data_IF_063393790550
#
_entry.id   IF_063393790550
#
_cell.length_a   1.000
_cell.length_b   1.000
_cell.length_c   1.000
_cell.angle_alpha   90.00
_cell.angle_beta   90.00
_cell.angle_gamma   90.00
#
_symmetry.space_group_name_H-M   'P 1'
#
loop_
_entity.id
_entity.type
_entity.pdbx_description
1 polymer ?
#
# COMPACT_ATOMS: atom_id res chain seq x y z
N UNK A 1 -39.99 10.97 -42.70
CA UNK A 1 -38.82 11.33 -43.48
C UNK A 1 -37.76 10.34 -42.81
N UNK A 2 -37.24 9.96 -43.22
CA UNK A 2 -36.34 8.48 -42.36
C UNK A 2 -34.78 9.46 -42.43
N UNK A 3 -33.68 9.79 -41.76
CA UNK A 3 -32.56 9.46 -41.57
C UNK A 3 -31.92 8.77 -40.37
N UNK A 4 -31.16 7.89 -40.74
CA UNK A 4 -30.37 6.73 -40.26
C UNK A 4 -29.18 7.25 -38.97
N UNK A 5 -29.27 6.95 -37.78
CA UNK A 5 -27.85 6.04 -37.59
C UNK A 5 -26.66 6.10 -37.54
N UNK A 6 -25.42 6.42 -36.39
CA UNK A 6 -24.49 5.88 -36.26
C UNK A 6 -23.38 7.41 -35.60
N UNK A 7 -22.77 7.17 -35.00
CA UNK A 7 -21.57 6.45 -34.14
C UNK A 7 -21.39 5.99 -32.57
N UNK A 8 -21.46 4.91 -31.96
CA UNK A 8 -21.07 4.80 -30.87
C UNK A 8 -19.94 3.79 -31.25
N UNK A 9 -18.79 4.48 -30.82
CA UNK A 9 -17.20 3.90 -31.25
C UNK A 9 -16.12 4.45 -30.15
N UNK A 10 -15.93 4.08 -29.31
CA UNK A 10 -14.58 3.34 -28.89
C UNK A 10 -13.60 4.27 -29.37
N UNK A 11 -13.31 4.86 -27.67
CA UNK A 11 -11.75 4.72 -27.48
C UNK A 11 -11.38 5.37 -25.77
N UNK A 12 -10.83 4.74 -24.58
CA UNK A 12 -9.64 4.09 -25.39
C UNK A 12 -9.06 2.68 -23.90
N UNK A 13 -8.63 2.06 -24.85
CA UNK A 13 -7.88 0.86 -24.16
C UNK A 13 -6.73 0.94 -23.20
N UNK A 14 -6.66 0.64 -22.02
CA UNK A 14 -5.19 0.83 -21.76
C UNK A 14 -5.43 0.32 -20.03
N UNK A 15 -4.98 -0.93 -19.15
CA UNK A 15 -4.72 -0.53 -18.05
C UNK A 15 -4.43 -2.30 -17.73
N UNK A 16 -4.51 -3.06 -18.80
CA UNK A 16 -4.33 -4.19 -18.62
C UNK A 16 -2.66 -4.23 -18.69
N UNK A 17 -1.85 -4.45 -17.72
CA UNK A 17 -0.46 -4.70 -18.22
C UNK A 17 0.41 -3.79 -16.78
N UNK A 18 0.52 -4.58 -16.20
CA UNK A 18 2.18 -5.08 -15.86
C UNK A 18 2.25 -5.53 -14.70
N UNK A 19 2.04 -7.23 -14.67
CA UNK A 19 3.03 -8.29 -13.84
C UNK A 19 3.96 -8.22 -14.14
N UNK A 20 5.15 -7.68 -14.01
CA UNK A 20 6.45 -8.55 -14.37
C UNK A 20 6.77 -8.98 -12.89
N UNK A 21 6.62 -10.48 -13.04
CA UNK A 21 7.39 -11.37 -12.01
C UNK A 21 8.67 -11.17 -11.60
N UNK A 22 9.37 -10.56 -10.57
CA UNK A 22 10.29 -10.32 -9.95
C UNK A 22 11.36 -11.58 -9.94
N UNK A 23 12.33 -12.20 -11.28
CA UNK A 23 13.52 -12.54 -11.19
C UNK A 23 14.78 -12.62 -10.95
N UNK A 24 14.67 -11.61 -9.57
CA UNK A 24 15.77 -11.56 -9.17
C UNK A 24 16.36 -12.85 -8.22
N UNK A 25 16.95 -13.42 -9.11
CA UNK A 25 17.97 -14.64 -8.83
C UNK A 25 19.26 -13.53 -8.72
N UNK A 26 19.81 -13.55 -7.44
CA UNK A 26 21.19 -12.98 -6.99
C UNK A 26 22.11 -14.40 -6.48
N UNK A 27 22.72 -15.15 -6.57
CA UNK A 27 23.52 -16.20 -6.26
C UNK A 27 24.76 -15.48 -5.06
N UNK A 28 24.66 -16.25 -4.29
CA UNK A 28 25.68 -16.52 -3.07
C UNK A 28 26.81 -15.81 -2.43
N UNK A 29 27.57 -15.11 -2.07
CA UNK A 29 28.32 -14.67 -1.31
C UNK A 29 28.74 -15.70 -0.06
N UNK A 30 29.35 -16.63 0.07
CA UNK A 30 30.12 -16.94 1.51
C UNK A 30 31.22 -15.94 2.00
N UNK A 31 31.20 -16.09 3.37
CA UNK A 31 31.86 -15.13 3.85
C UNK A 31 31.62 -14.77 5.45
N UNK A 32 32.27 -15.53 6.69
CA UNK A 32 32.03 -15.87 7.61
C UNK A 32 31.85 -14.25 8.80
N UNK A 33 31.70 -14.82 10.32
CA UNK A 33 31.14 -13.82 11.14
C UNK A 33 31.87 -12.67 11.15
N UNK A 34 31.59 -11.40 10.71
CA UNK A 34 31.81 -10.42 11.19
C UNK A 34 30.89 -9.42 10.85
N UNK A 35 30.24 -8.03 11.22
CA UNK A 35 29.33 -7.67 11.05
C UNK A 35 28.94 -7.00 9.63
N UNK A 36 27.48 -6.49 9.44
CA UNK A 36 27.48 -6.41 7.72
C UNK A 36 28.39 -5.75 7.56
N UNK A 37 28.76 -5.86 6.34
CA UNK A 37 30.09 -5.07 5.02
C UNK A 37 28.72 -3.40 5.17
N UNK A 38 29.64 -2.62 4.66
CA UNK A 38 28.76 -1.19 4.82
C UNK A 38 27.98 -1.06 3.16
N UNK A 39 28.35 -2.46 2.15
CA UNK A 39 27.40 -2.85 0.67
C UNK A 39 26.45 -3.60 1.29
N UNK A 40 26.27 -4.76 2.70
CA UNK A 40 25.42 -5.41 2.88
C UNK A 40 24.14 -4.38 3.91
N UNK A 41 24.81 -3.31 4.49
CA UNK A 41 23.58 -2.10 5.13
C UNK A 41 23.18 -1.53 4.01
N UNK A 42 24.13 -0.99 2.96
CA UNK A 42 23.15 -0.26 1.57
C UNK A 42 22.17 -1.03 1.10
N UNK A 43 22.05 -2.64 1.25
CA UNK A 43 21.54 -3.31 0.47
C UNK A 43 20.57 -3.73 1.27
N UNK A 44 20.25 -3.75 2.78
CA UNK A 44 19.07 -3.86 3.27
C UNK A 44 18.14 -2.81 3.38
N UNK A 45 18.39 -1.35 3.64
CA UNK A 45 18.17 -0.09 3.42
C UNK A 45 17.56 -0.20 1.97
N UNK A 46 18.04 -0.32 0.91
CA UNK A 46 17.16 -0.10 -0.64
C UNK A 46 16.31 -0.99 -0.68
N UNK A 47 16.77 -2.69 -0.07
CA UNK A 47 15.68 -3.27 -0.32
C UNK A 47 14.30 -3.33 0.83
N UNK A 48 14.46 -2.56 1.40
CA UNK A 48 12.92 -2.12 2.33
C UNK A 48 12.69 -1.09 1.99
N UNK A 49 13.11 0.05 1.14
CA UNK A 49 12.44 1.38 0.25
C UNK A 49 11.80 0.96 -0.67
N UNK A 50 12.35 -0.28 -1.15
CA UNK A 50 11.95 -0.67 -2.39
C UNK A 50 10.47 -1.80 -2.18
N UNK A 51 10.90 -2.50 -1.16
CA UNK A 51 9.78 -3.35 -0.98
C UNK A 51 8.10 -2.79 -0.97
N UNK A 52 7.87 -1.57 -0.65
CA UNK A 52 6.20 -1.43 -0.43
C UNK A 52 6.04 -0.99 -1.90
N UNK A 53 6.31 -0.64 -2.77
CA UNK A 53 6.97 -0.67 -4.52
C UNK A 53 6.56 -2.01 -5.42
N UNK A 54 7.14 -2.90 -4.54
CA UNK A 54 6.93 -4.38 -5.02
C UNK A 54 5.15 -4.96 -5.38
N UNK A 55 5.22 -5.21 -3.85
CA UNK A 55 3.07 -5.55 -3.57
C UNK A 55 2.12 -4.79 -4.16
N UNK A 56 1.74 -5.24 -4.66
CA UNK A 56 0.32 -4.35 -5.33
C UNK A 56 -0.90 -4.24 -4.58
N UNK A 57 -0.84 -5.13 -3.45
CA UNK A 57 -1.68 -4.73 -1.82
C UNK A 57 -1.06 -3.47 -1.30
N UNK A 58 0.23 -3.37 -0.56
CA UNK A 58 0.91 -2.49 -0.03
C UNK A 58 0.69 -1.51 -0.88
N UNK A 59 1.34 -1.11 -2.29
CA UNK A 59 1.27 0.12 -3.44
C UNK A 59 -0.25 0.67 -3.37
N UNK A 60 -1.10 -0.26 -3.17
CA UNK A 60 -3.05 0.36 -3.28
C UNK A 60 -3.09 0.58 -1.64
N UNK A 61 -2.82 0.03 -0.95
CA UNK A 61 -3.35 0.65 0.69
C UNK A 61 -2.36 1.86 0.97
N UNK A 62 -1.12 1.54 0.78
CA UNK A 62 -0.25 3.37 1.17
C UNK A 62 -0.49 4.59 0.44
N UNK A 63 -1.44 4.22 -0.88
CA UNK A 63 -1.57 5.02 -1.76
C UNK A 63 -3.18 5.81 -1.19
N UNK A 64 -3.74 4.77 -0.83
CA UNK A 64 -5.35 4.81 0.00
C UNK A 64 -5.34 5.82 0.89
N UNK A 65 -4.51 5.47 2.05
CA UNK A 65 -4.09 6.44 2.79
C UNK A 65 -4.12 7.70 3.04
N UNK A 66 -3.40 8.08 1.59
CA UNK A 66 -2.84 9.19 1.46
C UNK A 66 -3.88 9.90 0.87
N UNK A 67 -4.20 9.27 -0.03
CA UNK A 67 -5.75 10.38 -0.91
C UNK A 67 -6.74 10.30 0.56
N UNK A 68 -7.21 9.55 0.91
CA UNK A 68 -8.24 9.35 1.88
C UNK A 68 -7.43 10.81 3.01
N UNK A 69 -6.63 10.81 3.54
CA UNK A 69 -6.43 11.73 4.36
C UNK A 69 -6.61 13.28 3.67
N UNK A 70 -6.04 13.24 2.08
CA UNK A 70 -6.34 14.19 1.90
C UNK A 70 -7.79 15.22 1.93
N UNK A 71 -8.41 14.00 1.72
CA UNK A 71 -10.29 14.53 2.10
C UNK A 71 -10.88 14.44 3.27
N UNK A 72 -10.05 14.64 4.00
CA UNK A 72 -10.77 14.66 5.50
C UNK A 72 -10.41 15.93 6.21
N UNK A 73 -8.81 16.36 5.68
CA UNK A 73 -8.45 17.22 6.60
C UNK A 73 -7.29 17.88 5.83
N UNK A 74 -7.55 19.71 6.32
CA UNK A 74 -6.28 20.63 5.14
C UNK A 74 -5.46 20.60 6.46
N UNK A 75 -3.81 21.16 5.31
CA UNK A 75 -3.19 21.76 6.33
C UNK A 75 -2.35 20.75 7.06
N UNK A 76 -1.69 20.78 8.27
CA UNK A 76 -0.76 19.78 8.26
C UNK A 76 -1.73 18.68 9.17
N UNK A 77 -3.05 18.66 9.38
CA UNK A 77 -3.73 17.67 10.00
C UNK A 77 -3.59 16.34 9.15
N UNK A 78 -3.83 16.55 7.88
CA UNK A 78 -3.65 15.29 7.16
C UNK A 78 -2.79 14.44 6.97
N UNK A 79 -1.76 14.68 7.95
CA UNK A 79 -0.53 13.94 7.88
C UNK A 79 -0.89 12.98 9.26
N UNK A 80 -1.92 13.08 9.82
CA UNK A 80 -2.11 12.28 11.13
C UNK A 80 -2.45 10.82 10.59
N UNK A 81 -3.50 10.39 9.71
CA UNK A 81 -3.46 9.16 8.83
C UNK A 81 -2.37 8.37 8.44
N UNK A 82 -1.48 9.16 7.57
CA UNK A 82 -0.04 8.46 7.07
C UNK A 82 0.77 8.49 8.63
N UNK A 83 1.14 9.05 9.55
CA UNK A 83 2.02 9.12 10.70
C UNK A 83 1.50 7.87 11.56
N UNK A 84 -0.16 7.82 11.66
CA UNK A 84 -0.38 6.55 12.37
C UNK A 84 -0.31 5.42 11.36
N UNK A 85 -0.73 5.44 10.60
CA UNK A 85 0.13 4.20 9.55
C UNK A 85 1.19 3.87 9.94
N UNK A 86 2.15 4.96 9.36
CA UNK A 86 4.01 4.52 9.97
C UNK A 86 3.94 3.61 11.05
N UNK A 87 3.36 4.59 12.34
CA UNK A 87 3.26 3.92 13.58
C UNK A 87 2.97 2.99 14.05
N UNK A 88 1.75 2.56 13.28
CA UNK A 88 1.51 0.72 13.55
C UNK A 88 2.44 -0.23 12.55
N UNK A 89 3.07 0.25 11.35
CA UNK A 89 3.50 -0.46 10.77
C UNK A 89 4.58 -0.57 11.19
N UNK A 90 5.58 0.01 11.97
CA UNK A 90 6.81 -0.22 12.90
C UNK A 90 6.21 -1.48 13.68
N UNK A 91 5.29 -0.87 14.67
CA UNK A 91 4.69 -1.70 15.55
C UNK A 91 4.62 -3.51 15.15
N UNK A 92 3.53 -3.43 14.33
CA UNK A 92 3.51 -4.29 13.12
C UNK A 92 4.72 -5.44 13.18
N UNK A 93 5.64 -4.92 12.65
CA UNK A 93 6.74 -5.36 12.00
C UNK A 93 7.68 -5.88 13.11
N UNK A 94 7.82 -5.50 14.38
CA UNK A 94 8.22 -5.69 15.49
C UNK A 94 7.86 -6.66 16.34
N UNK A 95 6.28 -6.75 15.94
CA UNK A 95 5.47 -7.84 16.40
C UNK A 95 5.53 -8.96 15.98
N UNK A 96 5.62 -9.18 14.70
CA UNK A 96 6.07 -10.42 13.74
C UNK A 96 7.19 -11.31 14.05
N UNK A 97 8.62 -10.06 14.05
CA UNK A 97 9.80 -10.22 14.56
C UNK A 97 9.62 -11.39 15.94
N UNK A 98 8.77 -10.41 16.95
CA UNK A 98 8.62 -11.66 17.96
C UNK A 98 7.86 -12.63 17.96
N UNK A 99 7.36 -13.48 16.77
CA UNK A 99 6.20 -14.63 16.90
C UNK A 99 5.07 -14.36 16.52
N UNK A 100 4.95 -12.75 16.97
CA UNK A 100 3.25 -12.48 17.09
C UNK A 100 2.74 -12.35 15.48
N UNK A 101 1.81 -13.42 15.04
CA UNK A 101 1.93 -12.90 13.55
C UNK A 101 -0.32 -13.41 13.35
N UNK A 102 -0.93 -12.62 12.94
CA UNK A 102 -2.04 -12.89 12.78
C UNK A 102 -2.36 -14.12 12.16
N UNK A 103 -3.19 -14.69 12.06
CA UNK A 103 -3.27 -16.34 11.10
C UNK A 103 -4.01 -15.50 9.72
N UNK A 104 -3.90 -16.09 8.98
CA UNK A 104 -4.50 -15.84 7.13
C UNK A 104 -3.97 -14.32 6.86
N UNK A 105 -2.79 -14.25 7.44
CA UNK A 105 -1.93 -12.33 6.96
C UNK A 105 -2.74 -12.23 6.00
N UNK A 106 -2.11 -12.83 4.97
CA UNK A 106 -2.28 -12.27 3.30
C UNK A 106 -3.72 -11.78 2.98
N UNK A 107 -4.42 -12.68 3.65
CA UNK A 107 -6.25 -12.05 3.60
C UNK A 107 -6.66 -11.13 3.76
N UNK A 108 -5.94 -10.85 5.20
CA UNK A 108 -6.16 -9.69 6.25
C UNK A 108 -5.22 -8.38 5.35
N UNK A 109 -4.18 -8.74 5.06
CA UNK A 109 -3.06 -7.45 3.82
C UNK A 109 -4.31 -7.26 3.07
N UNK A 110 -4.95 -8.82 1.86
CA UNK A 110 -6.17 -8.13 1.15
C UNK A 110 -7.39 -7.07 1.82
N UNK A 111 -7.44 -7.70 2.45
CA UNK A 111 -8.68 -7.48 3.01
C UNK A 111 -8.76 -5.39 3.20
N UNK A 112 -7.71 -5.54 3.55
CA UNK A 112 -7.49 -4.02 3.61
C UNK A 112 -7.22 -3.02 2.41
N UNK A 113 -7.23 -3.62 1.65
CA UNK A 113 -7.38 -2.84 0.15
C UNK A 113 -8.91 -2.49 -0.09
N UNK A 114 -9.21 -3.83 0.02
CA UNK A 114 -10.67 -3.44 -0.08
C UNK A 114 -11.47 -2.60 0.93
N UNK A 115 -11.05 -2.49 2.17
CA UNK A 115 -11.41 -1.85 3.23
C UNK A 115 -11.13 -0.03 2.61
N UNK A 116 -9.91 -0.04 2.26
CA UNK A 116 -9.88 1.27 1.86
C UNK A 116 -10.56 2.04 0.35
N UNK A 117 -11.10 0.73 -0.28
CA UNK A 117 -11.55 1.23 -1.80
C UNK A 117 -13.41 1.98 -0.79
N UNK A 118 -13.55 1.18 -0.40
CA UNK A 118 -14.97 1.14 0.67
C UNK A 118 -14.98 2.34 1.45
N UNK A 119 -13.94 2.36 2.62
CA UNK A 119 -13.90 3.75 2.71
C UNK A 119 -13.60 4.52 1.80
N UNK A 120 -12.51 5.28 0.80
CA UNK A 120 -12.88 6.29 0.08
C UNK A 120 -14.15 6.56 -1.04
N UNK A 121 -15.48 5.02 -0.94
CA UNK A 121 -16.19 5.47 -1.84
C UNK A 121 -17.31 5.94 -0.67
N UNK A 122 -17.49 5.86 0.99
CA UNK A 122 -17.99 6.97 1.82
C UNK A 122 -17.21 8.58 1.92
N UNK A 123 -15.86 8.23 1.61
CA UNK A 123 -15.35 9.47 1.73
C UNK A 123 -15.29 10.09 3.12
N UNK A 124 -16.08 11.86 3.01
CA UNK A 124 -16.05 12.40 3.86
C UNK A 124 -17.66 12.08 4.87
N UNK A 125 -17.89 11.35 4.49
CA UNK A 125 -19.48 10.80 5.32
C UNK A 125 -19.02 9.82 6.45
N UNK A 126 -17.69 9.10 6.25
CA UNK A 126 -17.09 8.41 7.34
C UNK A 126 -16.83 8.62 8.63
N UNK A 127 -17.06 8.43 10.02
CA UNK A 127 -16.94 9.10 10.87
C UNK A 127 -14.52 9.10 11.01
N UNK A 128 -14.48 9.98 11.28
CA UNK A 128 -12.87 10.23 10.96
C UNK A 128 -12.32 9.07 11.91
N UNK A 129 -12.92 8.25 13.29
CA UNK A 129 -12.83 7.73 14.10
C UNK A 129 -12.74 6.09 13.72
N UNK A 130 -13.47 5.99 12.65
CA UNK A 130 -13.64 4.36 12.29
C UNK A 130 -12.29 4.12 10.98
N UNK A 131 -12.38 5.28 9.73
CA UNK A 131 -11.10 5.33 9.51
C UNK A 131 -10.18 5.15 9.88
N UNK A 132 -9.60 6.02 11.17
CA UNK A 132 -8.24 5.96 11.61
C UNK A 132 -8.07 4.32 12.17
N UNK A 133 -9.26 4.19 12.84
CA UNK A 133 -9.20 2.48 12.93
C UNK A 133 -8.94 1.53 12.22
N UNK A 134 -9.82 1.74 10.98
CA UNK A 134 -9.25 0.85 9.17
C UNK A 134 -7.62 1.06 9.27
N UNK A 135 -7.15 2.37 8.98
CA UNK A 135 -5.91 2.73 9.12
C UNK A 135 -5.07 2.03 10.02
N UNK A 136 -5.23 2.18 11.29
CA UNK A 136 -4.32 1.49 12.06
C UNK A 136 -3.99 -0.01 12.09
N UNK A 137 -5.39 -0.65 11.61
CA UNK A 137 -5.94 -2.45 11.38
C UNK A 137 -4.74 -2.74 10.30
N UNK A 138 -4.82 -1.87 9.31
CA UNK A 138 -4.26 -2.76 8.26
C UNK A 138 -2.81 -1.71 8.21
N UNK A 139 -2.45 -1.22 9.00
CA UNK A 139 -0.99 -0.45 8.79
C UNK A 139 -0.28 -1.95 9.87
N UNK A 140 -1.21 -2.35 10.91
CA UNK A 140 -0.54 -3.04 11.57
C UNK A 140 -0.53 -4.83 10.94
N UNK A 141 -0.99 -5.59 9.95
CA UNK A 141 -1.08 -6.80 9.24
C UNK A 141 0.06 -6.13 7.99
N UNK A 142 0.11 -4.90 7.46
CA UNK A 142 1.49 -4.93 6.32
C UNK A 142 2.72 -5.12 7.20
N UNK A 143 2.48 -4.58 8.59
CA UNK A 143 3.39 -3.96 8.87
C UNK A 143 4.37 -5.76 9.14
N UNK A 144 3.00 -6.50 9.80
CA UNK A 144 3.72 -8.11 10.05
C UNK A 144 4.40 -8.96 9.02
N UNK A 145 3.84 -8.55 8.07
CA UNK A 145 4.23 -8.59 6.72
C UNK A 145 5.26 -8.51 5.96
N UNK A 146 6.07 -7.17 6.38
CA UNK A 146 7.24 -6.89 6.51
C UNK A 146 7.93 -6.94 7.06
N UNK A 147 7.32 -7.71 8.34
CA UNK A 147 8.67 -8.27 9.57
C UNK A 147 8.91 -8.98 9.20
N UNK A 148 8.23 -10.08 8.91
CA UNK A 148 8.32 -11.62 7.96
C UNK A 148 9.02 -11.87 7.08
N UNK A 149 8.66 -10.69 5.58
CA UNK A 149 9.65 -10.76 4.40
C UNK A 149 11.38 -9.99 4.94
N UNK A 150 11.59 -9.76 6.07
CA UNK A 150 13.07 -9.48 6.12
C UNK A 150 14.29 -10.41 5.51
N UNK A 151 15.07 -10.04 5.22
CA UNK A 151 16.20 -11.07 3.84
C UNK A 151 16.98 -11.47 5.78
N UNK A 152 17.06 -12.83 5.03
CA UNK A 152 18.36 -13.08 6.26
C UNK A 152 19.47 -12.70 5.91
N UNK A 153 19.97 -12.02 7.10
CA UNK A 153 21.27 -11.47 7.26
C UNK A 153 21.06 -10.17 6.72
N UNK A 154 20.25 -9.27 6.44
CA UNK A 154 20.15 -7.89 6.24
C UNK A 154 19.79 -7.35 7.81
N UNK A 155 20.58 -5.85 7.84
CA UNK A 155 20.12 -5.61 9.58
C UNK A 155 18.94 -5.15 9.46
N UNK A 156 17.87 -5.82 10.38
CA UNK A 156 16.38 -5.32 10.73
C UNK A 156 16.05 -4.32 10.91
N UNK A 157 17.15 -3.80 11.59
CA UNK A 157 16.57 -1.99 11.74
C UNK A 157 16.74 -1.16 10.36
N UNK A 158 17.46 -1.22 9.45
CA UNK A 158 18.22 -1.11 8.30
C UNK A 158 16.81 -0.95 7.03
N UNK A 159 16.11 -1.93 6.94
CA UNK A 159 15.27 -2.79 6.74
C UNK A 159 13.80 -1.78 6.93
N UNK A 160 13.79 -1.89 7.85
CA UNK A 160 12.81 -1.19 8.70
C UNK A 160 12.32 0.02 8.51
N UNK A 161 13.81 0.83 8.83
CA UNK A 161 13.82 2.14 8.11
C UNK A 161 13.60 2.50 6.48
N UNK A 162 14.08 1.50 6.04
CA UNK A 162 13.63 1.34 4.43
C UNK A 162 12.75 1.49 4.15
N UNK A 163 11.66 0.37 4.39
CA UNK A 163 10.33 0.37 4.07
C UNK A 163 9.71 1.70 4.77
N UNK A 164 9.52 1.73 6.08
CA UNK A 164 9.04 3.08 6.24
C UNK A 164 8.98 4.02 5.55
N UNK A 165 10.25 4.73 5.25
CA UNK A 165 10.38 5.26 4.13
C UNK A 165 9.79 5.48 2.67
N UNK A 166 9.73 4.04 2.79
CA UNK A 166 9.42 4.01 1.11
C UNK A 166 7.70 4.15 1.15
N UNK A 167 6.94 3.32 2.63
CA UNK A 167 5.70 4.20 2.95
C UNK A 167 5.26 5.86 2.95
N UNK A 168 6.31 6.19 3.25
CA UNK A 168 5.96 7.24 3.60
C UNK A 168 5.97 8.36 2.67
N UNK A 169 6.46 8.30 1.33
CA UNK A 169 6.60 8.38 0.15
C UNK A 169 5.45 8.62 -0.81
N UNK A 170 5.23 6.79 -0.43
CA UNK A 170 3.54 6.36 -1.17
C UNK A 170 2.40 7.14 -0.60
N UNK A 171 2.32 7.13 0.84
CA UNK A 171 1.56 8.18 1.71
C UNK A 171 1.21 9.41 1.10
N UNK A 172 2.73 10.53 0.86
CA UNK A 172 2.75 11.47 0.38
C UNK A 172 2.55 11.47 -1.29
N UNK A 173 3.08 10.48 -2.09
CA UNK A 173 1.90 10.42 -3.46
C UNK A 173 0.75 10.29 -3.34
N UNK A 174 0.28 9.35 -2.08
CA UNK A 174 -1.20 9.51 -2.16
C UNK A 174 -2.36 11.01 -1.95
N UNK A 175 -1.28 11.21 -0.84
CA UNK A 175 -1.62 12.71 -0.66
C UNK A 175 -2.20 14.09 -1.68
N UNK A 176 -1.02 13.89 -2.91
CA UNK A 176 -0.79 14.60 -3.93
C UNK A 176 -2.12 14.25 -5.30
N UNK A 177 -2.21 12.81 -5.06
CA UNK A 177 -3.14 12.14 -5.93
C UNK A 177 -4.40 12.78 -5.59
N UNK A 178 -4.67 12.27 -4.19
CA UNK A 178 -6.01 12.60 -3.36
C UNK A 178 -6.62 13.95 -4.39
N UNK A 179 -5.30 15.35 -3.81
CA UNK A 179 -5.76 16.75 -4.15
C UNK A 179 -5.78 17.14 -5.67
N UNK A 180 -5.07 16.03 -6.27
CA UNK A 180 -5.82 16.37 -8.23
C UNK A 180 -6.81 15.29 -8.25
N UNK A 181 -7.33 14.44 -7.48
CA UNK A 181 -8.88 13.53 -7.63
C UNK A 181 -10.01 14.83 -7.24
N UNK A 182 -9.65 15.46 -6.24
CA UNK A 182 -10.94 16.73 -5.80
C UNK A 182 -11.15 17.13 -7.15
N UNK A 183 -10.27 17.67 -8.24
CA UNK A 183 -10.62 18.62 -9.37
C UNK A 183 -11.36 17.55 -10.54
N UNK A 184 -11.60 16.04 -10.52
CA UNK A 184 -12.30 14.92 -10.92
C UNK A 184 -14.16 15.39 -11.15
N UNK A 185 -14.55 15.04 -12.03
CA UNK A 185 -15.85 14.49 -11.88
C UNK A 185 -16.07 13.12 -10.54
N UNK A 186 -17.02 13.79 -9.98
CA UNK A 186 -17.49 12.86 -8.68
C UNK A 186 -17.71 11.12 -9.44
N UNK A 187 -18.59 11.22 -10.25
CA UNK A 187 -18.05 9.58 -10.95
C UNK A 187 -17.36 9.00 -11.02
N UNK A 188 -16.10 9.86 -11.57
CA UNK A 188 -14.49 9.28 -12.16
C UNK A 188 -13.95 8.91 -10.58
N UNK A 189 -13.80 9.48 -10.08
CA UNK A 189 -13.43 9.40 -8.82
C UNK A 189 -14.09 8.36 -7.85
N UNK A 190 -15.38 8.26 -8.36
CA UNK A 190 -15.68 6.72 -7.73
C UNK A 190 -15.45 5.32 -8.37
N UNK A 191 -15.83 5.88 -9.43
CA UNK A 191 -15.23 4.38 -10.38
C UNK A 191 -13.94 4.32 -10.12
N UNK A 192 -12.72 4.62 -9.50
CA UNK A 192 -11.60 4.82 -9.41
C UNK A 192 -11.79 3.70 -7.92
N UNK A 193 -12.25 4.48 -6.95
CA UNK A 193 -12.43 4.23 -5.37
C UNK A 193 -13.43 2.20 -5.64
N UNK A 194 -13.86 2.35 -6.30
CA UNK A 194 -15.16 0.88 -6.54
C UNK A 194 -13.75 0.15 -7.64
N UNK A 195 -13.18 0.22 -7.89
CA UNK A 195 -11.59 -0.27 -8.79
C UNK A 195 -11.02 -0.44 -8.05
N UNK A 196 -10.46 0.23 -6.77
CA UNK A 196 -9.86 -0.23 -5.54
C UNK A 196 -10.31 -1.07 -4.67
N UNK A 197 -11.75 -0.91 -4.57
CA UNK A 197 -12.42 -2.36 -3.39
C UNK A 197 -12.59 -3.54 -4.13
N UNK A 198 -12.43 -3.26 -5.68
CA UNK A 198 -13.05 -4.92 -6.22
C UNK A 198 -11.68 -5.39 -6.21
N UNK A 199 -10.43 -4.65 -6.90
CA UNK A 199 -9.28 -4.95 -6.72
C UNK A 199 -8.99 -6.07 -5.21
N UNK A 200 -9.41 -5.28 -3.81
CA UNK A 200 -8.94 -5.73 -2.94
C UNK A 200 -9.64 -7.03 -2.64
N UNK A 201 -10.68 -7.07 -3.35
CA UNK A 201 -12.21 -8.10 -2.75
C UNK A 201 -11.37 -9.32 -3.47
N UNK A 202 -10.80 -9.06 -5.00
CA UNK A 202 -10.26 -10.33 -5.97
C UNK A 202 -9.19 -10.86 -4.96
N UNK A 203 -8.46 -9.78 -4.92
CA UNK A 203 -7.23 -10.39 -3.57
C UNK A 203 -7.51 -10.93 -3.00
N UNK A 204 -8.89 -10.94 -1.89
CA UNK A 204 -9.23 -11.96 -0.74
C UNK A 204 -9.25 -13.08 -1.37
N UNK A 205 -10.01 -13.09 -2.24
CA UNK A 205 -10.77 -14.28 -3.44
C UNK A 205 -9.82 -15.07 -3.48
N UNK A 206 -8.51 -14.94 -3.85
CA UNK A 206 -7.56 -15.56 -4.62
C UNK A 206 -6.47 -16.07 -3.71
N UNK A 207 -7.16 -15.87 -2.16
CA UNK A 207 -6.18 -16.69 -1.47
C UNK A 207 -6.80 -17.05 -0.16
N UNK A 208 -8.54 -17.45 -0.33
CA UNK A 208 -9.22 -18.59 0.58
C UNK A 208 -8.88 -20.09 -0.61
#
# INVERSE_FOLDING_TARGET
>A
MKIKNKSVLKCGLGLAGLALVNLAQAHSGHGGHIGPSETEQASGLLAGLLHPFTGLDHLLAMLAVGVWASQLWQGRVRLGAPALFLAMLMLGAVAAMGGWVAPQLEVWVAASVAAFGALLLVGARAPAGLGLLVVAAAAWVHGQAHGLEMVTGASASLFITGFTLGSAVLHGLGLLMGSALARLPARLAQGLAMALAASGLLMVLSRL
#
